data_IF_015556668199
#
_entry.id   IF_015556668199
#
_cell.length_a   1.000
_cell.length_b   1.000
_cell.length_c   1.000
_cell.angle_alpha   90.00
_cell.angle_beta   90.00
_cell.angle_gamma   90.00
#
_symmetry.space_group_name_H-M   'P 1'
#
loop_
_entity.id
_entity.type
_entity.pdbx_description
1 polymer ?
#
# COMPACT_ATOMS: atom_id res chain seq x y z
N UNK A 1 21.71 44.33 10.95
CA UNK A 1 22.68 44.75 12.34
C UNK A 1 21.53 44.32 13.30
N UNK A 2 22.07 42.54 14.06
CA UNK A 2 22.26 42.39 15.82
C UNK A 2 22.29 40.96 15.44
N UNK A 3 23.97 40.86 15.69
CA UNK A 3 24.29 39.53 15.56
C UNK A 3 24.02 39.28 17.36
N UNK A 4 23.09 37.39 16.96
CA UNK A 4 22.97 37.15 18.58
C UNK A 4 24.23 35.56 18.62
N UNK A 5 25.35 36.06 20.22
CA UNK A 5 26.34 35.43 19.76
C UNK A 5 25.74 33.89 21.11
N UNK A 6 26.61 32.77 20.15
CA UNK A 6 26.15 31.59 21.10
C UNK A 6 27.86 31.12 22.12
N UNK A 7 27.84 31.52 23.25
CA UNK A 7 28.38 30.84 24.26
C UNK A 7 28.57 31.16 25.56
N UNK A 8 28.05 30.07 26.33
CA UNK A 8 27.98 29.72 27.71
C UNK A 8 27.94 28.21 28.49
N UNK A 9 29.59 27.15 27.88
CA UNK A 9 29.39 26.39 28.50
C UNK A 9 29.71 26.67 30.18
N UNK A 10 28.70 25.80 30.99
CA UNK A 10 29.24 25.88 32.35
C UNK A 10 29.40 23.90 32.82
N UNK A 11 30.62 23.75 33.14
CA UNK A 11 30.68 22.52 33.64
C UNK A 11 30.21 23.30 35.62
N UNK A 12 29.91 21.58 36.31
CA UNK A 12 29.87 21.63 37.05
C UNK A 12 30.53 20.38 37.48
N UNK A 13 31.71 20.73 38.35
CA UNK A 13 32.47 19.85 38.92
C UNK A 13 32.27 19.26 40.54
N UNK A 14 32.37 17.95 40.89
CA UNK A 14 32.86 16.90 42.03
C UNK A 14 32.51 18.00 43.35
N UNK A 15 31.83 17.28 44.23
CA UNK A 15 32.82 17.80 45.58
C UNK A 15 32.22 16.38 46.35
N UNK A 16 33.73 15.26 46.40
CA UNK A 16 33.77 14.35 47.77
C UNK A 16 33.68 14.86 48.96
N UNK A 17 32.94 14.20 49.99
CA UNK A 17 32.95 14.24 51.38
C UNK A 17 32.88 12.44 52.02
N UNK A 18 34.40 12.30 52.47
CA UNK A 18 34.24 11.28 53.08
C UNK A 18 34.11 11.63 54.49
N UNK A 19 33.08 10.66 54.86
CA UNK A 19 33.02 10.16 56.54
C UNK A 19 33.32 8.85 56.76
N UNK A 20 34.42 8.60 57.57
CA UNK A 20 34.37 7.09 58.47
C UNK A 20 34.09 7.42 59.70
N UNK A 21 33.08 6.51 60.06
CA UNK A 21 33.03 6.05 61.88
C UNK A 21 33.05 4.74 62.24
N UNK A 22 33.27 3.81 62.13
CA UNK A 22 33.45 2.67 62.92
C UNK A 22 32.10 2.16 63.47
N UNK A 23 32.10 0.72 63.35
CA UNK A 23 31.49 -0.34 63.78
C UNK A 23 30.60 -0.64 65.02
N UNK A 24 29.72 -1.76 65.01
CA UNK A 24 30.25 -2.77 65.64
C UNK A 24 29.30 -4.02 64.67
N UNK A 25 30.13 -4.83 64.70
CA UNK A 25 29.62 -7.01 64.26
C UNK A 25 28.42 -7.11 64.95
N UNK A 26 27.56 -7.50 64.30
CA UNK A 26 26.34 -8.22 64.97
C UNK A 26 26.04 -9.30 63.32
N UNK A 27 26.49 -10.40 63.65
CA UNK A 27 25.81 -11.83 62.85
C UNK A 27 24.26 -11.21 63.30
N UNK A 28 23.44 -11.38 61.99
CA UNK A 28 22.07 -12.03 61.36
C UNK A 28 22.06 -13.30 60.80
N UNK A 29 21.20 -13.83 61.99
CA UNK A 29 20.90 -15.37 61.59
C UNK A 29 20.57 -15.32 60.54
N UNK A 30 20.96 -16.78 59.52
CA UNK A 30 19.98 -17.44 58.47
C UNK A 30 18.58 -17.57 58.30
N UNK A 31 18.36 -16.48 57.76
CA UNK A 31 16.65 -16.86 57.68
C UNK A 31 16.64 -18.06 55.86
N UNK A 32 16.26 -18.78 56.33
CA UNK A 32 15.86 -19.62 55.03
C UNK A 32 14.98 -18.61 54.12
N UNK A 33 16.14 -19.08 52.44
CA UNK A 33 16.08 -18.37 51.15
C UNK A 33 14.44 -18.79 50.80
N UNK A 34 13.59 -18.42 50.86
CA UNK A 34 11.98 -18.92 50.30
C UNK A 34 12.39 -19.33 48.86
N UNK A 35 12.39 -20.30 48.58
CA UNK A 35 12.55 -20.40 47.05
C UNK A 35 11.27 -20.18 46.05
N UNK A 36 11.05 -18.74 45.90
CA UNK A 36 9.82 -18.28 45.05
C UNK A 36 10.16 -19.57 43.53
N UNK A 37 8.91 -20.25 43.89
CA UNK A 37 8.55 -20.91 42.49
C UNK A 37 8.17 -19.73 41.50
N UNK A 38 8.95 -19.32 40.38
CA UNK A 38 8.60 -18.94 39.26
C UNK A 38 8.04 -19.71 38.47
N UNK A 39 7.07 -19.64 38.65
CA UNK A 39 5.44 -20.29 37.93
C UNK A 39 5.65 -19.63 36.61
N UNK A 40 6.02 -21.04 35.38
CA UNK A 40 6.69 -20.28 33.96
C UNK A 40 5.57 -19.81 33.32
N UNK A 41 5.47 -18.64 32.86
CA UNK A 41 4.49 -17.35 32.14
C UNK A 41 4.04 -18.27 31.25
N UNK A 42 2.82 -19.37 31.13
CA UNK A 42 2.59 -19.72 29.88
C UNK A 42 2.34 -18.55 29.03
N UNK A 43 2.53 -19.34 27.55
CA UNK A 43 3.49 -18.38 26.54
C UNK A 43 1.82 -18.22 26.16
N UNK A 44 0.87 -17.36 25.96
CA UNK A 44 -0.45 -17.47 25.29
C UNK A 44 -0.18 -17.81 23.99
N UNK A 45 -0.25 -19.28 23.97
CA UNK A 45 -0.37 -19.86 21.74
C UNK A 45 -1.33 -19.04 21.58
N UNK A 46 -1.17 -17.72 20.93
CA UNK A 46 -2.34 -17.33 19.91
C UNK A 46 -2.38 -18.33 18.60
N UNK A 47 -3.43 -19.38 19.20
CA UNK A 47 -3.81 -20.07 18.32
C UNK A 47 -4.02 -19.07 16.88
N UNK A 48 -3.72 -19.82 15.92
CA UNK A 48 -3.46 -19.33 14.23
C UNK A 48 -5.34 -19.46 14.09
N UNK A 49 -5.86 -18.55 13.03
CA UNK A 49 -6.92 -18.57 12.91
C UNK A 49 -7.66 -19.76 11.69
N UNK A 50 -8.66 -20.79 11.85
CA UNK A 50 -8.87 -21.59 10.51
C UNK A 50 -9.14 -20.75 9.31
N UNK A 51 -8.10 -20.98 8.62
CA UNK A 51 -8.28 -20.49 7.14
C UNK A 51 -8.54 -21.59 6.18
N UNK A 52 -9.52 -22.21 6.88
CA UNK A 52 -9.66 -23.41 5.78
C UNK A 52 -11.17 -22.61 4.74
N UNK A 53 -11.87 -21.25 5.34
CA UNK A 53 -13.00 -20.75 4.73
C UNK A 53 -12.75 -19.21 4.59
N UNK A 54 -12.22 -18.63 3.88
CA UNK A 54 -11.78 -16.77 3.94
C UNK A 54 -12.62 -16.35 2.98
N UNK A 55 -12.43 -15.10 3.49
CA UNK A 55 -13.61 -13.93 2.66
C UNK A 55 -12.03 -12.50 2.50
N UNK A 56 -11.95 -12.62 1.46
CA UNK A 56 -10.72 -11.72 0.47
C UNK A 56 -11.08 -10.32 0.60
N UNK A 57 -10.45 -9.64 0.85
CA UNK A 57 -10.77 -8.29 0.89
C UNK A 57 -9.71 -7.45 0.39
N UNK A 58 -9.75 -6.06 -0.92
CA UNK A 58 -8.63 -6.04 -1.60
C UNK A 58 -8.08 -6.86 -2.62
N UNK A 59 -8.02 -6.42 -3.96
CA UNK A 59 -7.78 -7.31 -5.42
C UNK A 59 -6.55 -7.46 -4.93
N UNK A 60 -5.04 -7.05 -4.11
CA UNK A 60 -3.88 -7.56 -4.24
C UNK A 60 -3.63 -9.14 -3.47
N UNK A 61 -4.81 -8.68 -2.39
CA UNK A 61 -5.11 -9.74 -1.29
C UNK A 61 -5.38 -11.45 -2.05
N UNK A 62 -6.03 -11.27 -2.98
CA UNK A 62 -6.90 -12.05 -3.44
C UNK A 62 -5.81 -12.22 -4.06
N UNK A 63 -5.30 -11.65 -5.19
CA UNK A 63 -3.99 -12.21 -6.44
C UNK A 63 -3.34 -13.06 -5.82
N UNK A 64 -2.95 -12.05 -4.55
CA UNK A 64 -1.83 -13.37 -4.00
C UNK A 64 -2.09 -14.58 -3.32
N UNK A 65 -3.15 -14.54 -2.76
CA UNK A 65 -3.81 -16.26 -2.22
C UNK A 65 -3.41 -16.78 -3.68
N UNK A 66 -4.26 -16.55 -4.61
CA UNK A 66 -4.01 -17.63 -5.88
C UNK A 66 -2.83 -18.01 -6.31
N UNK A 67 -1.76 -16.65 -6.49
CA UNK A 67 -0.45 -16.91 -7.04
C UNK A 67 0.21 -17.72 -5.83
N UNK A 68 -0.19 -17.58 -4.48
CA UNK A 68 0.22 -18.98 -3.73
C UNK A 68 -0.30 -20.61 -3.57
N UNK A 69 -1.70 -20.29 -4.64
CA UNK A 69 -2.00 -21.78 -4.88
C UNK A 69 -3.10 -22.24 -3.85
N UNK A 70 -3.49 -20.87 -2.89
CA UNK A 70 -4.56 -21.46 -2.28
C UNK A 70 -6.10 -20.35 -2.25
N UNK A 71 -6.19 -20.90 -3.35
CA UNK A 71 -7.59 -19.85 -3.99
C UNK A 71 -8.81 -21.20 -3.29
N UNK A 72 -8.54 -22.50 -3.72
CA UNK A 72 -9.71 -23.28 -3.00
C UNK A 72 -10.05 -22.63 -1.45
N UNK A 73 -9.47 -22.05 -0.65
CA UNK A 73 -9.84 -22.10 0.77
C UNK A 73 -11.05 -20.66 0.55
N UNK A 74 -10.81 -19.85 -0.65
CA UNK A 74 -11.30 -18.31 -0.87
C UNK A 74 -13.22 -19.01 -0.76
N UNK A 75 -13.77 -18.25 -0.14
CA UNK A 75 -15.91 -18.38 0.19
C UNK A 75 -16.44 -17.10 -0.47
N UNK A 76 -15.47 -16.01 -0.55
CA UNK A 76 -15.86 -14.61 -0.88
C UNK A 76 -14.99 -13.90 -1.42
N UNK A 77 -15.02 -12.87 -1.82
CA UNK A 77 -14.36 -11.71 -2.54
C UNK A 77 -15.03 -10.62 -2.38
N UNK A 78 -13.98 -8.83 -1.97
CA UNK A 78 -14.30 -7.63 -2.77
C UNK A 78 -14.85 -7.41 -3.91
N UNK A 79 -15.13 -6.26 -4.32
CA UNK A 79 -15.56 -5.51 -5.82
C UNK A 79 -14.15 -5.55 -6.28
N UNK A 80 -13.07 -5.35 -5.52
CA UNK A 80 -12.23 -4.95 -6.38
C UNK A 80 -11.17 -5.87 -6.88
N UNK A 81 -11.50 -7.06 -6.64
CA UNK A 81 -10.72 -8.38 -6.64
C UNK A 81 -11.39 -9.72 -8.07
N UNK A 82 -10.99 -8.26 -9.02
CA UNK A 82 -11.12 -9.09 -10.47
C UNK A 82 -10.49 -9.55 -10.96
N UNK A 83 -8.88 -10.12 -10.45
CA UNK A 83 -8.10 -11.24 -11.27
C UNK A 83 -7.63 -12.11 -10.45
N UNK A 84 -7.36 -13.28 -10.53
CA UNK A 84 -7.69 -13.49 -12.37
C UNK A 84 -9.09 -13.89 -12.48
N UNK A 85 -9.20 -14.40 -13.15
CA UNK A 85 -10.82 -13.94 -13.79
C UNK A 85 -11.43 -15.32 -13.18
N UNK A 86 -10.81 -16.39 -12.73
CA UNK A 86 -11.65 -17.57 -11.85
C UNK A 86 -12.42 -16.63 -10.76
N UNK A 87 -11.08 -15.38 -10.36
CA UNK A 87 -11.72 -14.51 -8.93
C UNK A 87 -13.23 -14.13 -9.06
N UNK A 88 -12.97 -13.60 -10.01
CA UNK A 88 -14.92 -12.81 -10.00
C UNK A 88 -15.65 -13.64 -10.22
N UNK A 89 -15.94 -14.96 -10.15
CA UNK A 89 -16.68 -16.54 -10.23
C UNK A 89 -17.02 -15.95 -8.58
N UNK A 90 -15.96 -16.27 -7.57
CA UNK A 90 -16.66 -15.87 -6.09
C UNK A 90 -17.85 -15.22 -5.90
N UNK A 91 -18.08 -15.39 -4.95
CA UNK A 91 -19.49 -14.29 -4.21
C UNK A 91 -18.59 -12.92 -3.53
N UNK A 92 -19.64 -12.05 -4.64
CA UNK A 92 -18.97 -10.77 -4.38
C UNK A 92 -19.95 -10.13 -2.76
N UNK A 93 -18.65 -9.75 -1.55
CA UNK A 93 -19.28 -9.36 -0.79
C UNK A 93 -18.71 -8.02 -0.30
N UNK A 94 -19.59 -6.93 -1.39
CA UNK A 94 -19.19 -5.61 -1.80
C UNK A 94 -18.03 -5.17 -1.89
N UNK A 95 -17.79 -3.70 -1.51
CA UNK A 95 -16.32 -2.69 -1.76
C UNK A 95 -15.97 -2.47 -0.72
N UNK A 96 -14.70 -3.04 -1.12
CA UNK A 96 -13.57 -2.52 0.48
C UNK A 96 -13.64 -1.47 1.45
N UNK A 97 -13.82 -0.54 0.98
CA UNK A 97 -14.24 0.96 1.89
C UNK A 97 -15.89 0.69 2.11
N UNK A 98 -16.45 -0.06 1.49
CA UNK A 98 -18.49 0.15 1.75
C UNK A 98 -18.72 -1.15 1.99
N UNK A 99 -17.99 -2.01 3.14
CA UNK A 99 -18.28 -3.09 3.17
C UNK A 99 -19.75 -3.42 3.73
N UNK A 100 -20.78 -3.97 3.67
CA UNK A 100 -21.41 -4.91 4.07
C UNK A 100 -21.49 -6.13 4.97
N UNK A 101 -21.60 -5.74 6.30
CA UNK A 101 -21.10 -6.99 7.31
C UNK A 101 -22.19 -7.98 6.72
N UNK A 102 -23.07 -8.03 6.26
CA UNK A 102 -24.50 -9.16 6.12
C UNK A 102 -23.78 -10.06 5.56
N UNK A 103 -24.01 -9.23 3.89
CA UNK A 103 -22.72 -9.99 3.09
C UNK A 103 -22.35 -10.48 2.82
N UNK A 104 -20.48 -10.56 4.28
CA UNK A 104 -19.61 -10.92 4.59
C UNK A 104 -19.67 -12.55 5.13
N UNK A 105 -20.65 -12.13 6.17
CA UNK A 105 -21.54 -13.47 7.38
C UNK A 105 -22.36 -14.60 6.48
N UNK A 106 -22.82 -13.86 5.46
CA UNK A 106 -23.65 -14.74 4.24
C UNK A 106 -22.61 -16.18 3.91
N UNK A 107 -21.77 -16.15 3.24
CA UNK A 107 -20.78 -16.75 2.86
C UNK A 107 -20.11 -17.68 4.16
N UNK A 108 -20.66 -17.66 5.53
CA UNK A 108 -20.11 -17.72 6.40
C UNK A 108 -18.44 -18.69 6.41
N UNK A 109 -17.47 -17.34 6.38
CA UNK A 109 -16.30 -17.46 6.81
C UNK A 109 -15.65 -17.99 7.92
N UNK A 110 -14.15 -19.03 8.22
CA UNK A 110 -13.93 -19.20 8.92
C UNK A 110 -12.83 -18.11 9.62
N UNK A 111 -12.72 -17.17 8.56
CA UNK A 111 -11.72 -16.28 8.79
C UNK A 111 -11.77 -14.85 7.69
N UNK A 112 -11.12 -13.48 7.84
CA UNK A 112 -11.53 -12.60 6.94
C UNK A 112 -9.87 -11.78 6.67
N UNK A 113 -9.33 -11.63 5.71
CA UNK A 113 -8.35 -11.32 5.24
C UNK A 113 -8.55 -9.77 4.89
N UNK A 114 -7.96 -8.72 4.82
CA UNK A 114 -8.40 -7.70 4.11
C UNK A 114 -7.34 -6.48 4.48
N UNK A 115 -7.51 -5.50 3.21
CA UNK A 115 -6.27 -4.85 2.68
C UNK A 115 -6.26 -3.70 3.71
N UNK A 116 -5.20 -2.98 4.21
CA UNK A 116 -5.33 -1.61 5.26
C UNK A 116 -6.11 -0.87 4.09
N UNK A 117 -6.98 -0.07 5.21
CA UNK A 117 -8.15 1.02 4.65
C UNK A 117 -9.33 0.45 4.28
N UNK A 118 -9.54 -0.92 4.65
CA UNK A 118 -10.83 -1.80 4.06
C UNK A 118 -11.85 -0.80 5.31
N UNK A 119 -13.44 -1.03 5.19
CA UNK A 119 -14.34 -0.30 6.37
C UNK A 119 -15.56 -0.14 5.67
N UNK A 120 -16.42 0.74 6.32
CA UNK A 120 -15.83 1.84 7.61
C UNK A 120 -16.06 0.64 8.62
N UNK A 121 -15.43 1.89 10.06
CA UNK A 121 -14.94 1.69 11.10
C UNK A 121 -16.36 0.76 11.54
N UNK A 122 -17.51 0.99 11.40
CA UNK A 122 -18.80 0.41 12.19
C UNK A 122 -18.57 -0.84 11.08
N UNK A 123 -18.63 -1.22 10.09
CA UNK A 123 -18.45 -2.88 9.61
C UNK A 123 -18.00 -3.59 9.87
N UNK A 124 -16.74 -2.90 10.67
CA UNK A 124 -15.58 -3.84 11.30
C UNK A 124 -15.96 -4.35 12.45
N UNK A 125 -16.37 -3.05 13.07
CA UNK A 125 -16.76 -3.42 14.46
C UNK A 125 -17.73 -4.47 14.58
N UNK A 126 -19.02 -4.77 13.10
CA UNK A 126 -20.03 -5.82 13.72
C UNK A 126 -19.14 -7.12 13.26
N UNK A 127 -18.48 -7.03 12.38
CA UNK A 127 -17.49 -8.19 11.96
C UNK A 127 -16.58 -9.02 12.96
N UNK A 128 -15.97 -8.15 13.89
CA UNK A 128 -15.80 -8.75 14.96
C UNK A 128 -16.39 -8.93 15.86
N UNK A 129 -17.75 -8.27 16.49
CA UNK A 129 -18.88 -8.78 17.18
C UNK A 129 -19.40 -10.21 16.65
N UNK A 130 -18.86 -10.25 15.68
CA UNK A 130 -19.61 -11.59 15.12
C UNK A 130 -18.69 -13.40 15.54
N UNK A 131 -17.55 -12.48 16.23
CA UNK A 131 -16.12 -13.52 16.69
C UNK A 131 -15.59 -14.04 15.19
N UNK A 132 -15.75 -13.04 14.34
CA UNK A 132 -14.83 -14.03 12.95
C UNK A 132 -13.52 -13.06 12.88
N UNK A 133 -12.32 -14.05 13.25
CA UNK A 133 -10.97 -13.29 13.25
C UNK A 133 -10.87 -12.63 11.61
N UNK A 134 -10.09 -11.58 11.93
CA UNK A 134 -10.34 -10.76 11.06
C UNK A 134 -8.65 -10.27 10.99
N UNK A 135 -8.13 -10.35 10.06
CA UNK A 135 -7.19 -10.09 9.78
C UNK A 135 -6.75 -9.06 8.58
N UNK A 136 -6.03 -7.61 9.05
CA UNK A 136 -5.52 -6.69 8.26
C UNK A 136 -4.34 -6.51 7.79
N UNK A 137 -3.75 -6.81 6.62
CA UNK A 137 -2.33 -6.60 5.70
C UNK A 137 -2.28 -5.38 5.65
N UNK A 138 -1.08 -4.42 5.88
CA UNK A 138 -0.78 -3.39 5.62
C UNK A 138 -0.28 -3.16 4.17
N UNK A 139 -0.63 -1.84 4.00
CA UNK A 139 -0.20 -1.26 2.72
C UNK A 139 0.99 -0.25 2.72
N UNK A 140 1.60 -0.27 1.76
CA UNK A 140 2.52 0.91 1.30
C UNK A 140 3.05 0.42 -0.61
N UNK A 141 3.29 1.45 -1.13
CA UNK A 141 3.27 1.57 -2.33
C UNK A 141 4.45 1.69 -3.08
N UNK A 142 5.35 1.48 -2.56
CA UNK A 142 6.40 0.64 -3.08
C UNK A 142 7.19 -1.09 -2.92
N UNK A 143 8.71 -1.30 -3.59
CA UNK A 143 8.92 -2.58 -3.73
C UNK A 143 8.52 -3.17 -2.21
N UNK A 144 9.05 -2.57 -1.34
CA UNK A 144 9.36 -3.52 -0.19
C UNK A 144 7.71 -3.80 0.35
N UNK A 145 6.75 -2.88 0.24
CA UNK A 145 5.73 -2.58 0.70
C UNK A 145 5.03 -3.98 0.20
N UNK A 146 5.05 -4.36 -1.36
CA UNK A 146 4.89 -5.32 -2.28
C UNK A 146 5.35 -6.87 -1.39
N UNK A 147 6.52 -6.73 -1.51
CA UNK A 147 7.08 -7.94 -1.11
C UNK A 147 6.42 -8.23 0.62
N UNK A 148 6.90 -7.32 1.37
CA UNK A 148 6.21 -7.71 2.65
C UNK A 148 4.57 -8.19 2.82
N UNK A 149 3.74 -7.76 1.49
CA UNK A 149 2.04 -7.90 1.70
C UNK A 149 1.88 -9.69 1.16
N UNK A 150 3.07 -9.66 0.45
CA UNK A 150 3.00 -11.38 0.25
C UNK A 150 3.33 -12.32 1.29
N UNK A 151 4.35 -11.75 2.11
CA UNK A 151 4.97 -12.29 3.04
C UNK A 151 3.66 -12.50 4.03
N UNK A 152 2.80 -11.46 4.50
CA UNK A 152 1.96 -11.31 5.61
C UNK A 152 0.55 -12.06 5.06
N UNK A 153 0.76 -12.43 3.64
CA UNK A 153 -0.61 -13.35 3.46
C UNK A 153 -0.28 -14.94 3.78
N UNK A 154 0.91 -14.95 3.20
CA UNK A 154 1.48 -16.21 3.36
C UNK A 154 1.55 -16.51 4.51
N UNK A 155 1.68 -15.65 5.48
CA UNK A 155 1.83 -16.03 7.24
C UNK A 155 0.36 -16.43 7.72
N UNK A 156 -0.25 -15.55 7.35
CA UNK A 156 -2.00 -15.65 7.57
C UNK A 156 -2.68 -17.18 6.77
N UNK A 157 -1.87 -17.64 5.73
CA UNK A 157 -2.48 -18.78 5.29
C UNK A 157 -1.78 -19.94 5.67
N UNK A 158 -0.53 -19.56 6.54
CA UNK A 158 0.57 -20.68 7.18
C UNK A 158 1.03 -21.50 5.72
N UNK A 159 1.18 -20.30 5.00
CA UNK A 159 2.06 -21.42 3.70
C UNK A 159 3.98 -20.47 3.52
N UNK A 160 4.24 -20.14 4.72
CA UNK A 160 5.80 -18.92 4.50
C UNK A 160 6.53 -19.49 3.82
N UNK A 161 7.11 -20.59 3.27
CA UNK A 161 7.49 -21.30 2.56
C UNK A 161 7.53 -20.46 0.84
N UNK A 162 5.72 -20.93 0.56
CA UNK A 162 5.23 -20.62 -0.63
C UNK A 162 5.45 -18.89 -1.06
N UNK A 163 5.38 -18.71 0.16
CA UNK A 163 5.53 -16.80 -0.14
C UNK A 163 6.80 -16.00 -0.06
N UNK A 164 7.54 -16.76 0.49
CA UNK A 164 9.34 -16.57 0.20
C UNK A 164 9.83 -17.01 -1.60
N UNK A 165 9.17 -18.41 -2.05
CA UNK A 165 9.24 -18.55 -3.65
C UNK A 165 8.80 -17.74 -4.00
N UNK A 166 7.38 -17.00 -3.88
CA UNK A 166 7.00 -16.27 -4.61
C UNK A 166 7.83 -14.71 -4.51
N UNK A 167 8.09 -14.47 -2.97
CA UNK A 167 8.85 -13.22 -3.22
C UNK A 167 9.53 -13.01 -4.04
N UNK A 168 10.81 -14.27 -3.84
CA UNK A 168 12.03 -14.14 -4.53
C UNK A 168 11.89 -13.44 -6.45
N UNK A 169 10.63 -14.70 -6.52
CA UNK A 169 9.97 -14.14 -7.95
C UNK A 169 9.66 -13.05 -8.28
N UNK A 170 8.76 -12.76 -7.53
CA UNK A 170 8.43 -10.95 -7.58
C UNK A 170 9.60 -9.91 -7.81
N UNK A 171 10.20 -9.69 -6.82
CA UNK A 171 11.59 -9.31 -6.25
C UNK A 171 12.53 -8.90 -7.52
N UNK A 172 12.36 -10.27 -8.50
CA UNK A 172 13.47 -10.38 -9.70
C UNK A 172 13.37 -9.66 -10.89
N UNK A 173 11.38 -9.53 -10.76
CA UNK A 173 10.81 -9.12 -12.55
C UNK A 173 10.28 -7.29 -11.70
N UNK A 174 10.79 -7.36 -10.18
CA UNK A 174 10.76 -5.88 -10.20
C UNK A 174 11.91 -5.00 -10.38
N UNK A 175 12.87 -5.95 -10.03
CA UNK A 175 14.57 -5.11 -10.19
C UNK A 175 14.14 -5.00 -12.00
N UNK A 176 14.23 -5.80 -12.24
CA UNK A 176 14.13 -5.66 -13.72
C UNK A 176 13.29 -4.38 -14.54
N UNK A 177 11.96 -4.57 -14.18
CA UNK A 177 10.68 -3.41 -14.42
C UNK A 177 11.47 -1.86 -14.08
N UNK A 178 12.19 -1.94 -12.71
CA UNK A 178 12.72 -0.99 -11.92
C UNK A 178 14.14 -0.42 -12.82
N UNK A 179 14.92 -1.33 -13.35
CA UNK A 179 16.17 -0.77 -13.81
C UNK A 179 15.91 0.20 -15.14
N UNK A 180 14.94 0.66 -15.90
CA UNK A 180 14.38 1.48 -17.01
C UNK A 180 14.02 2.76 -16.25
N UNK A 181 13.49 2.27 -15.68
CA UNK A 181 12.94 3.84 -14.60
C UNK A 181 14.18 4.60 -13.62
N UNK A 182 15.38 3.60 -13.37
CA UNK A 182 16.41 3.94 -12.53
C UNK A 182 17.49 4.89 -13.66
N UNK A 183 17.90 4.45 -15.12
CA UNK A 183 18.34 4.52 -15.87
C UNK A 183 17.76 6.58 -16.38
N UNK A 184 16.89 6.84 -15.97
CA UNK A 184 16.12 7.92 -16.66
C UNK A 184 16.80 9.12 -15.37
N UNK A 185 17.04 10.30 -16.23
CA UNK A 185 17.74 11.70 -16.14
C UNK A 185 16.52 11.74 -15.76
N UNK A 186 16.73 12.91 -14.30
CA UNK A 186 15.66 13.45 -13.55
C UNK A 186 14.53 15.09 -14.58
N UNK A 187 15.61 15.21 -15.62
CA UNK A 187 15.06 15.87 -16.65
C UNK A 187 14.24 15.74 -18.22
N UNK A 188 14.63 14.29 -17.81
CA UNK A 188 13.91 13.28 -18.97
C UNK A 188 12.27 13.04 -18.18
N UNK A 189 12.13 12.78 -17.19
CA UNK A 189 10.63 12.18 -15.94
C UNK A 189 9.36 13.45 -16.81
N UNK A 190 8.87 12.18 -17.65
CA UNK A 190 7.62 12.85 -17.63
C UNK A 190 6.57 13.26 -16.31
N UNK A 191 6.05 14.75 -16.16
CA UNK A 191 5.04 14.50 -15.40
C UNK A 191 3.78 14.45 -15.51
N UNK A 192 3.18 13.33 -14.60
CA UNK A 192 1.88 12.55 -14.79
C UNK A 192 0.85 13.14 -14.03
N UNK A 193 -0.47 13.67 -14.07
CA UNK A 193 -0.94 13.29 -13.52
C UNK A 193 -2.07 12.56 -13.23
N UNK A 194 -2.48 11.61 -12.51
CA UNK A 194 -3.70 10.93 -12.02
C UNK A 194 -5.06 11.57 -12.00
N UNK A 195 -5.95 10.94 -12.45
CA UNK A 195 -7.35 11.72 -12.47
C UNK A 195 -8.29 10.70 -11.90
N UNK A 196 -8.85 10.47 -10.61
CA UNK A 196 -9.15 9.64 -10.52
C UNK A 196 -10.86 9.46 -10.72
N UNK A 197 -11.90 10.70 -10.97
CA UNK A 197 -12.87 11.34 -11.48
C UNK A 197 -13.09 12.56 -11.98
N UNK A 198 -14.02 13.16 -12.66
CA UNK A 198 -14.02 14.21 -13.32
C UNK A 198 -15.69 14.43 -13.21
N UNK A 199 -15.79 14.28 -11.77
CA UNK A 199 -17.65 14.55 -11.54
C UNK A 199 -17.74 15.58 -11.69
N UNK A 200 -18.75 15.78 -12.06
CA UNK A 200 -19.64 17.75 -11.77
C UNK A 200 -18.51 18.92 -12.47
N UNK A 201 -17.97 18.39 -13.22
CA UNK A 201 -16.38 19.19 -13.85
C UNK A 201 -15.19 19.41 -12.83
N UNK A 202 -15.49 18.83 -11.88
CA UNK A 202 -14.36 18.92 -10.47
C UNK A 202 -13.27 17.51 -10.88
N UNK A 203 -12.15 17.84 -11.36
CA UNK A 203 -10.87 17.07 -11.36
C UNK A 203 -10.62 16.60 -10.19
N UNK A 204 -10.84 15.29 -9.71
CA UNK A 204 -10.06 14.78 -8.40
C UNK A 204 -9.38 13.92 -8.84
N UNK A 205 -7.78 14.44 -8.43
CA UNK A 205 -6.27 14.02 -8.67
C UNK A 205 -6.09 13.81 -6.98
N UNK A 206 -4.90 12.37 -7.72
CA UNK A 206 -3.84 12.28 -6.35
C UNK A 206 -2.54 12.89 -6.33
N UNK A 207 -2.52 12.87 -4.96
CA UNK A 207 -1.06 13.31 -4.25
C UNK A 207 -0.42 12.36 -4.00
N UNK A 208 0.63 12.51 -3.31
CA UNK A 208 1.69 11.92 -2.36
C UNK A 208 0.48 10.82 -1.54
N UNK A 209 1.86 9.57 -1.18
CA UNK A 209 0.99 8.48 -0.25
C UNK A 209 -0.24 7.88 -0.83
N UNK A 210 0.03 8.05 -2.07
CA UNK A 210 -1.45 7.12 -3.09
C UNK A 210 -1.27 5.85 -3.82
N UNK A 211 -1.31 4.90 -3.84
CA UNK A 211 -0.86 3.75 -5.21
C UNK A 211 -0.31 4.61 -6.64
N UNK A 212 -1.52 5.53 -6.80
CA UNK A 212 -0.94 6.33 -8.18
C UNK A 212 0.18 7.17 -7.96
N UNK A 213 0.42 7.60 -6.75
CA UNK A 213 1.67 8.21 -6.98
C UNK A 213 2.77 7.49 -6.94
N UNK A 214 2.80 6.10 -6.26
CA UNK A 214 3.78 4.77 -5.91
C UNK A 214 4.17 4.47 -7.34
N UNK A 215 3.17 4.14 -7.91
CA UNK A 215 3.22 3.29 -9.53
C UNK A 215 3.43 4.69 -10.80
N UNK A 216 3.43 6.00 -10.56
CA UNK A 216 4.18 7.11 -10.98
C UNK A 216 5.29 7.21 -10.93
N UNK A 217 5.97 7.21 -9.64
CA UNK A 217 7.54 7.02 -9.23
C UNK A 217 7.94 5.78 -9.49
N UNK A 218 7.83 4.72 -9.55
CA UNK A 218 8.01 3.53 -9.61
C UNK A 218 8.63 3.13 -11.41
N UNK A 219 7.17 4.16 -12.21
CA UNK A 219 7.50 4.11 -13.34
C UNK A 219 8.49 4.96 -14.12
N UNK A 220 9.60 5.72 -13.27
CA UNK A 220 10.02 6.48 -13.29
C UNK A 220 9.54 8.16 -14.12
N UNK A 221 8.61 8.27 -13.32
CA UNK A 221 7.89 9.53 -13.99
C UNK A 221 7.68 10.41 -12.36
N UNK A 222 6.95 11.27 -12.79
CA UNK A 222 7.02 12.77 -11.39
C UNK A 222 5.08 12.63 -11.37
N UNK A 223 5.10 12.31 -10.46
CA UNK A 223 3.43 13.06 -10.33
C UNK A 223 3.16 14.31 -9.92
N UNK A 224 2.42 15.15 -10.71
CA UNK A 224 2.08 16.58 -11.35
C UNK A 224 1.37 16.98 -9.86
N UNK A 225 0.81 16.37 -9.38
CA UNK A 225 -0.13 16.52 -7.98
C UNK A 225 0.66 16.36 -6.43
N UNK A 226 1.86 16.32 -6.86
CA UNK A 226 2.69 15.96 -5.84
C UNK A 226 2.45 16.60 -4.39
N UNK A 227 2.26 18.20 -4.58
CA UNK A 227 2.12 19.05 -3.48
C UNK A 227 1.36 18.68 -2.10
N UNK A 228 0.22 17.77 -2.18
CA UNK A 228 -0.88 17.45 -1.17
C UNK A 228 -0.84 15.78 -0.89
N UNK A 229 -1.31 15.27 0.36
CA UNK A 229 -1.23 13.96 0.58
C UNK A 229 -2.64 13.40 -0.05
N UNK A 230 -3.20 12.57 -0.17
CA UNK A 230 -4.44 11.71 -0.76
C UNK A 230 -5.03 12.08 -2.16
N UNK A 231 -6.33 12.61 -2.16
CA UNK A 231 -7.01 12.70 -3.26
C UNK A 231 -7.88 13.43 -2.68
N UNK A 232 -7.38 14.92 -3.63
CA UNK A 232 -8.15 15.92 -3.57
C UNK A 232 -8.87 16.53 -4.89
N UNK A 233 -10.07 17.17 -5.18
CA UNK A 233 -10.44 17.98 -5.91
C UNK A 233 -9.26 19.10 -6.29
N UNK A 234 -8.46 19.43 -7.42
CA UNK A 234 -8.22 20.34 -7.61
C UNK A 234 -8.92 21.67 -8.47
N UNK A 235 -8.16 22.90 -8.85
CA UNK A 235 -8.92 24.14 -9.43
C UNK A 235 -8.15 24.09 -10.96
N UNK A 236 -8.49 24.81 -11.43
CA UNK A 236 -8.24 24.89 -13.06
C UNK A 236 -6.48 25.36 -13.04
N UNK A 237 -6.54 26.13 -12.01
CA UNK A 237 -5.28 27.08 -11.97
C UNK A 237 -3.90 26.14 -11.57
N UNK A 238 -4.37 25.16 -10.17
CA UNK A 238 -3.58 24.25 -9.97
C UNK A 238 -3.24 23.22 -11.22
N UNK A 239 -4.06 22.82 -11.85
CA UNK A 239 -3.71 21.49 -13.05
C UNK A 239 -3.06 22.14 -14.14
N UNK A 240 -3.17 23.92 -14.45
CA UNK A 240 -2.49 24.35 -15.71
C UNK A 240 -0.87 24.76 -14.80
N UNK A 241 -0.74 24.94 -13.69
CA UNK A 241 0.31 24.77 -12.99
C UNK A 241 0.91 23.86 -12.77
N UNK A 242 0.56 22.94 -12.40
CA UNK A 242 0.97 21.24 -12.23
C UNK A 242 1.34 20.37 -14.08
N UNK A 243 1.35 21.50 -14.79
CA UNK A 243 1.83 21.32 -16.38
C UNK A 243 2.22 19.65 -16.67
N UNK A 244 1.07 18.67 -16.64
CA UNK A 244 1.26 17.24 -16.98
C UNK A 244 1.37 17.56 -18.47
N UNK A 245 2.49 16.48 -18.44
CA UNK A 245 2.68 16.02 -19.84
C UNK A 245 1.65 15.22 -19.99
N UNK A 246 1.04 14.13 -19.36
CA UNK A 246 0.24 12.84 -19.32
C UNK A 246 -0.37 12.99 -18.70
N UNK A 247 -1.74 12.43 -19.00
CA UNK A 247 -3.11 12.25 -17.89
C UNK A 247 -3.14 10.67 -17.98
N UNK A 248 -3.40 10.44 -17.05
CA UNK A 248 -3.47 8.72 -16.15
C UNK A 248 -4.55 8.12 -15.65
N UNK A 249 -5.36 7.47 -15.95
CA UNK A 249 -6.92 7.24 -15.33
C UNK A 249 -6.66 5.78 -15.06
N UNK A 250 -7.53 5.50 -14.52
CA UNK A 250 -7.92 3.93 -14.36
C UNK A 250 -9.27 3.26 -15.31
N UNK A 251 -8.97 2.16 -15.48
CA UNK A 251 -9.88 1.75 -16.79
C UNK A 251 -11.10 1.22 -15.87
N UNK A 252 -12.33 1.25 -15.42
CA UNK A 252 -13.50 1.09 -14.75
C UNK A 252 -14.24 0.11 -15.53
N UNK A 253 -13.72 -0.65 -16.47
CA UNK A 253 -14.44 -1.37 -17.83
C UNK A 253 -15.96 -0.45 -17.86
N UNK A 254 -16.64 -1.03 -19.03
CA UNK A 254 -17.41 -0.38 -19.34
C UNK A 254 -17.49 0.66 -20.53
N UNK A 255 -18.98 1.03 -21.40
CA UNK A 255 -18.58 2.35 -22.29
C UNK A 255 -18.80 3.63 -21.74
N UNK A 256 -19.05 3.74 -20.55
CA UNK A 256 -19.30 4.71 -19.94
C UNK A 256 -18.11 6.09 -19.15
N UNK A 257 -17.28 5.32 -19.92
CA UNK A 257 -15.75 6.79 -19.84
C UNK A 257 -15.45 7.62 -20.84
N UNK A 258 -15.58 8.97 -20.11
CA UNK A 258 -15.35 10.32 -20.80
C UNK A 258 -13.98 9.70 -22.38
N UNK A 259 -14.80 10.38 -23.36
CA UNK A 259 -13.43 9.96 -24.45
C UNK A 259 -11.99 10.85 -24.37
N UNK A 260 -10.91 10.94 -25.04
CA UNK A 260 -9.99 11.42 -25.32
C UNK A 260 -10.21 12.99 -25.02
N UNK A 261 -10.79 13.10 -26.55
CA UNK A 261 -11.64 14.70 -26.82
C UNK A 261 -12.41 15.55 -26.20
N UNK A 262 -13.32 14.36 -25.33
CA UNK A 262 -13.88 15.07 -23.93
C UNK A 262 -13.15 15.22 -23.01
N UNK A 263 -12.29 14.65 -22.53
CA UNK A 263 -11.24 14.85 -21.44
C UNK A 263 -10.78 16.33 -21.78
N UNK A 264 -9.85 16.41 -23.06
CA UNK A 264 -9.31 17.05 -23.47
C UNK A 264 -9.96 18.85 -23.22
N UNK A 265 -11.00 18.76 -23.48
CA UNK A 265 -11.77 19.94 -23.94
C UNK A 265 -12.21 20.47 -22.85
N UNK A 266 -12.04 19.84 -21.36
CA UNK A 266 -11.93 20.65 -20.17
C UNK A 266 -11.51 21.57 -20.02
N UNK A 267 -12.57 22.58 -19.69
CA UNK A 267 -10.98 23.99 -19.44
C UNK A 267 -9.93 23.66 -18.49
N UNK A 268 -10.06 22.77 -17.77
CA UNK A 268 -8.88 22.63 -16.70
C UNK A 268 -7.84 22.17 -17.30
N UNK A 269 -7.45 21.05 -18.58
CA UNK A 269 -7.04 20.14 -18.87
C UNK A 269 -6.72 20.70 -20.70
N UNK A 270 -7.31 21.64 -20.98
CA UNK A 270 -7.03 22.13 -22.16
C UNK A 270 -5.85 23.02 -22.72
N UNK A 271 -5.62 23.83 -21.55
CA UNK A 271 -4.48 24.50 -21.52
C UNK A 271 -2.90 23.29 -20.96
N UNK A 272 -2.77 22.44 -20.91
CA UNK A 272 -1.87 21.24 -20.44
C UNK A 272 -1.00 20.96 -21.29
N UNK A 273 0.29 20.40 -21.50
CA UNK A 273 1.20 20.07 -22.46
C UNK A 273 0.40 18.36 -22.51
N UNK A 274 -0.04 18.16 -22.12
CA UNK A 274 -1.22 16.87 -22.34
C UNK A 274 -2.23 16.72 -23.10
N UNK A 275 -2.62 17.63 -23.14
CA UNK A 275 -3.70 18.08 -23.90
C UNK A 275 -3.62 18.61 -25.54
N UNK A 276 -2.32 19.48 -26.05
CA UNK A 276 -1.42 19.47 -26.99
C UNK A 276 -1.24 18.09 -27.44
N UNK A 277 -0.56 17.25 -27.13
CA UNK A 277 0.16 15.97 -27.14
C UNK A 277 -1.17 14.78 -27.69
N UNK A 278 -2.17 14.93 -26.99
CA UNK A 278 -3.31 13.96 -26.30
C UNK A 278 -3.34 12.91 -26.40
N UNK A 279 -2.29 13.11 -24.72
CA UNK A 279 -1.06 12.14 -24.07
C UNK A 279 -2.25 12.02 -22.84
N UNK A 280 -2.98 10.83 -23.23
CA UNK A 280 -3.90 10.02 -22.43
C UNK A 280 -3.27 7.96 -22.25
N UNK A 281 -3.21 8.09 -20.69
CA UNK A 281 -3.10 6.60 -20.20
C UNK A 281 -4.35 6.41 -19.58
N UNK A 282 -4.88 4.77 -19.68
CA UNK A 282 -5.78 3.78 -19.13
C UNK A 282 -5.58 2.93 -18.91
N UNK A 283 -5.37 2.29 -17.67
CA UNK A 283 -4.88 0.83 -17.58
C UNK A 283 -6.03 0.19 -16.73
N UNK A 284 -5.93 -0.89 -16.51
CA UNK A 284 -6.89 -1.75 -15.43
C UNK A 284 -6.85 -1.24 -14.30
N UNK A 285 -7.82 -0.78 -13.46
CA UNK A 285 -7.78 -0.41 -12.18
C UNK A 285 -6.87 -1.56 -10.89
N UNK A 286 -6.89 -2.85 -11.35
CA UNK A 286 -6.48 -3.54 -10.51
C UNK A 286 -4.94 -3.67 -10.46
N UNK A 287 -4.81 -3.69 -11.72
CA UNK A 287 -3.29 -3.79 -12.57
C UNK A 287 -2.37 -2.63 -11.84
N UNK A 288 -3.13 -1.71 -12.50
CA UNK A 288 -2.56 0.01 -11.97
C UNK A 288 -2.43 -0.13 -10.57
N UNK A 289 -3.14 -0.17 -9.78
CA UNK A 289 -3.02 0.61 -8.56
C UNK A 289 -3.18 -1.00 -7.27
N UNK A 290 -3.19 -1.98 -7.75
CA UNK A 290 -3.38 -2.65 -6.98
C UNK A 290 -2.22 -3.34 -5.88
N UNK A 291 -0.70 -3.09 -6.56
CA UNK A 291 0.39 -3.21 -5.44
C UNK A 291 0.63 -5.37 -5.00
N UNK A 292 0.38 -6.02 -5.99
CA UNK A 292 0.25 -6.91 -5.98
C UNK A 292 1.40 -8.16 -6.58
N UNK A 293 1.42 -9.61 -7.10
CA UNK A 293 2.33 -9.89 -7.60
C UNK A 293 2.94 -9.18 -9.15
N UNK A 294 1.72 -8.70 -9.73
CA UNK A 294 2.06 -8.10 -11.32
C UNK A 294 2.56 -6.69 -11.35
N UNK A 295 2.93 -5.95 -9.96
CA UNK A 295 3.26 -4.91 -10.08
C UNK A 295 4.35 -4.47 -10.90
N UNK A 296 4.93 -5.23 -11.76
CA UNK A 296 6.28 -5.18 -12.23
C UNK A 296 5.89 -5.26 -13.35
N UNK A 297 5.08 -5.89 -13.99
CA UNK A 297 4.26 -6.19 -14.90
C UNK A 297 3.56 -4.57 -15.20
N UNK A 298 2.96 -4.04 -14.49
CA UNK A 298 2.34 -2.49 -14.74
C UNK A 298 2.83 -1.26 -14.50
N UNK A 299 4.52 -1.58 -14.17
CA UNK A 299 5.68 -0.70 -14.46
C UNK A 299 5.64 -0.37 -15.96
N UNK A 300 6.10 -1.54 -16.28
CA UNK A 300 6.71 -1.86 -17.80
C UNK A 300 5.66 -1.41 -19.35
N UNK A 301 4.38 -1.95 -18.19
CA UNK A 301 3.13 -1.08 -18.83
C UNK A 301 3.24 0.13 -19.26
N UNK A 302 3.03 1.01 -17.93
CA UNK A 302 3.08 2.13 -17.69
C UNK A 302 4.25 3.16 -18.18
N UNK A 303 5.27 2.86 -18.00
CA UNK A 303 6.73 3.42 -18.35
C UNK A 303 6.58 3.29 -20.00
N UNK A 304 6.18 2.10 -20.64
CA UNK A 304 6.12 2.13 -22.01
C UNK A 304 5.07 3.10 -22.66
N UNK A 305 3.76 3.19 -21.93
CA UNK A 305 2.60 4.50 -22.32
C UNK A 305 3.25 5.72 -22.21
N UNK A 306 3.96 6.18 -21.58
CA UNK A 306 4.48 7.67 -21.07
C UNK A 306 5.82 7.59 -21.94
N UNK A 307 6.53 6.78 -22.15
CA UNK A 307 7.71 6.87 -23.33
C UNK A 307 8.05 6.72 -24.66
N UNK A 308 6.84 5.32 -24.51
CA UNK A 308 7.01 4.80 -26.14
C UNK A 308 8.31 3.81 -25.34
N UNK A 309 8.19 2.81 -26.46
CA UNK A 309 9.00 0.93 -26.45
C UNK A 309 10.59 2.05 -26.67
N UNK A 310 11.47 1.61 -25.99
CA UNK A 310 12.49 1.70 -26.26
C UNK A 310 13.07 0.88 -27.79
N UNK A 311 13.63 1.76 -28.56
CA UNK A 311 14.20 1.31 -29.53
C UNK A 311 15.68 0.93 -29.29
N UNK A 312 15.85 -0.61 -29.16
CA UNK A 312 17.06 -1.09 -29.24
C UNK A 312 17.86 -0.52 -30.39
N UNK A 313 18.84 1.07 -30.28
CA UNK A 313 19.58 0.94 -31.54
C UNK A 313 20.47 -0.01 -31.51
N UNK A 314 20.24 -0.96 -32.65
CA UNK A 314 21.69 -1.78 -32.76
C UNK A 314 22.72 -1.03 -32.95
N UNK A 315 23.55 -2.05 -32.40
CA UNK A 315 24.82 -1.38 -32.86
C UNK A 315 25.82 -2.76 -33.89
#
# INVERSE_FOLDING_TARGET
MHRFDFRRLRRWELALAAFALSTPFLLPALAPVSSSLVSPAMAETVEKPDTSRIVSIGGAVTEIIYALGEENRLVGRDSTSTYPEAAAKLPNVGYMRQLAPEGIIAVNPAAIVAIEGSGPPEALSVLKQANIPFTTIGETYDEAGILAKIRAVGAFLGVPDKAEALVKSVEQDLDTALADSAARRESERKRVLFILSTQDGKIMASGTGTAASGIIELAGAVNAAGKFPGYKPLTDEAIVEAKPDVILMMDRGGAHGMSADQLFALPALSLTPAAKSKALVRMDGLHLLGFGPRTASAIRELNTAIYGKKTNASQ
#
